data_IF_759461173715
#
_entry.id   IF_759461173715
#
_cell.length_a   1.000
_cell.length_b   1.000
_cell.length_c   1.000
_cell.angle_alpha   90.00
_cell.angle_beta   90.00
_cell.angle_gamma   90.00
#
_symmetry.space_group_name_H-M   'P 1'
#
loop_
_entity.id
_entity.type
_entity.pdbx_description
1 polymer ?
#
# COMPACT_ATOMS: atom_id res chain seq x y z
N UNK A 1 5.84 11.89 0.31
CA UNK A 1 4.34 11.57 1.31
C UNK A 1 4.58 10.25 0.38
N UNK A 2 3.91 9.23 1.39
CA UNK A 2 3.29 7.56 0.71
C UNK A 2 2.20 7.59 0.22
N UNK A 3 2.43 6.94 -1.26
CA UNK A 3 1.37 6.72 -2.12
C UNK A 3 -0.16 6.04 -1.79
N UNK A 4 0.19 4.90 -0.71
CA UNK A 4 -0.92 4.30 -0.40
C UNK A 4 -1.79 4.98 0.50
N UNK A 5 -1.77 6.15 1.22
CA UNK A 5 -2.40 6.83 1.62
C UNK A 5 -3.33 7.43 1.17
N UNK A 6 -3.56 7.06 -0.23
CA UNK A 6 -4.38 8.16 -1.36
C UNK A 6 -4.77 6.95 -1.88
N UNK A 7 -4.96 5.95 -1.86
CA UNK A 7 -6.07 4.74 -2.15
C UNK A 7 -7.04 5.22 -1.45
N UNK A 8 -8.58 5.09 -2.23
CA UNK A 8 -9.49 5.22 -1.69
C UNK A 8 -10.03 4.12 -0.58
N UNK A 9 -10.65 4.81 0.36
CA UNK A 9 -10.46 3.93 1.84
C UNK A 9 -9.72 3.45 2.73
N UNK A 10 -8.53 3.72 2.39
CA UNK A 10 -7.10 3.36 3.10
C UNK A 10 -7.29 4.43 4.65
N UNK A 11 -7.64 3.98 5.58
CA UNK A 11 -7.43 5.02 6.97
C UNK A 11 -6.25 5.13 7.39
N UNK A 12 -5.05 3.78 7.59
CA UNK A 12 -4.14 4.19 8.12
C UNK A 12 -2.88 2.98 7.26
N UNK A 13 -1.97 3.08 6.94
CA UNK A 13 -0.55 2.92 7.28
C UNK A 13 0.67 3.03 7.40
N UNK A 14 1.27 1.51 7.89
CA UNK A 14 2.23 0.89 8.50
C UNK A 14 3.43 0.61 7.69
N UNK A 15 4.54 0.86 7.86
CA UNK A 15 5.61 0.25 7.28
C UNK A 15 6.66 -0.18 8.18
N UNK A 16 7.15 -1.49 8.35
CA UNK A 16 8.26 -2.06 8.56
C UNK A 16 9.14 -1.76 8.06
N UNK A 17 10.29 -1.02 7.99
CA UNK A 17 11.55 -0.24 7.44
C UNK A 17 12.39 -1.67 7.65
N UNK A 18 12.70 -2.56 8.49
CA UNK A 18 13.69 -3.91 8.56
C UNK A 18 13.23 -4.47 8.13
N UNK A 19 11.76 -5.03 8.05
CA UNK A 19 11.44 -6.03 6.73
C UNK A 19 10.74 -5.75 5.34
N UNK A 20 10.40 -4.77 5.83
CA UNK A 20 10.01 -4.13 4.54
C UNK A 20 8.49 -4.43 4.06
N UNK A 21 7.81 -4.98 5.34
CA UNK A 21 5.90 -5.26 4.70
C UNK A 21 5.92 -4.19 5.10
N UNK A 22 4.69 -3.89 4.28
CA UNK A 22 3.62 -3.20 4.33
C UNK A 22 2.20 -3.55 5.33
N UNK A 23 1.93 -2.57 6.10
CA UNK A 23 0.25 -2.98 6.54
C UNK A 23 -0.28 -1.37 6.37
N UNK A 24 -2.06 -2.03 5.33
CA UNK A 24 -2.77 -1.25 5.06
C UNK A 24 -4.14 -1.64 5.71
N UNK A 25 -4.93 -0.68 6.26
CA UNK A 25 -5.94 -0.88 7.05
C UNK A 25 -6.89 -0.08 6.35
N UNK A 26 -7.97 -0.37 5.69
CA UNK A 26 -8.83 0.35 4.77
C UNK A 26 -10.40 -0.03 5.47
N UNK A 27 -11.23 0.47 5.10
CA UNK A 27 -12.68 0.67 5.40
C UNK A 27 -13.94 0.73 4.45
N UNK A 28 -12.65 0.36 2.80
CA UNK A 28 -13.31 -0.60 2.06
C UNK A 28 -12.82 -1.70 1.42
N UNK A 29 -13.22 -2.60 0.48
CA UNK A 29 -12.33 -3.27 0.25
C UNK A 29 -11.31 -2.83 -1.10
N UNK A 30 -10.02 -3.12 -1.03
CA UNK A 30 -8.90 -2.86 -1.75
C UNK A 30 -8.28 -3.50 -2.37
N UNK A 31 -8.71 -3.71 -3.47
CA UNK A 31 -8.28 -5.02 -4.15
C UNK A 31 -6.71 -5.26 -3.90
N UNK A 32 -5.77 -6.26 -4.08
CA UNK A 32 -4.19 -6.43 -3.74
C UNK A 32 -3.61 -5.53 -5.05
N UNK A 33 -4.48 -6.10 -6.46
CA UNK A 33 -4.00 -5.55 -7.73
C UNK A 33 -3.69 -3.88 -8.16
N UNK A 34 -4.98 -2.93 -6.93
CA UNK A 34 -4.71 -1.55 -6.76
C UNK A 34 -4.01 -1.10 -5.94
N UNK A 35 -3.12 -2.06 -4.96
CA UNK A 35 -2.26 -1.51 -4.28
C UNK A 35 -0.48 -1.92 -5.41
N UNK A 36 -0.52 -2.86 -6.07
CA UNK A 36 0.23 -3.38 -6.59
C UNK A 36 0.84 -2.29 -7.84
N UNK A 37 -0.46 -1.71 -8.53
CA UNK A 37 0.19 -0.69 -9.27
C UNK A 37 0.45 0.93 -8.95
N UNK A 38 -0.76 1.13 -7.87
CA UNK A 38 -0.05 2.26 -7.14
C UNK A 38 1.78 2.53 -6.56
N UNK A 39 2.30 1.10 -6.30
CA UNK A 39 3.00 1.28 -5.85
C UNK A 39 4.12 0.83 -7.11
N UNK A 40 4.06 -0.25 -8.06
CA UNK A 40 5.15 -0.53 -9.03
C UNK A 40 5.09 1.40 -10.05
N UNK A 41 4.02 1.96 -10.28
CA UNK A 41 4.15 3.25 -10.16
C UNK A 41 4.99 4.44 -9.77
N UNK A 42 5.34 3.66 -8.65
CA UNK A 42 6.51 5.02 -7.95
C UNK A 42 7.62 3.89 -8.20
N UNK A 43 7.96 2.95 -8.42
CA UNK A 43 9.44 2.13 -8.92
C UNK A 43 9.52 0.92 -7.85
N UNK A 44 8.28 0.61 -7.10
CA UNK A 44 8.38 -0.09 -5.40
C UNK A 44 8.17 -1.85 -6.46
N UNK A 45 8.78 -2.78 -6.20
CA UNK A 45 8.26 -4.21 -6.26
C UNK A 45 7.24 -4.65 -5.07
N UNK A 46 6.57 -5.33 -5.09
CA UNK A 46 4.98 -6.03 -4.12
C UNK A 46 5.16 -7.23 -4.15
N UNK A 47 5.42 -8.10 -3.32
CA UNK A 47 5.36 -9.60 -3.20
C UNK A 47 4.16 -9.68 -2.07
N UNK A 48 3.30 -10.62 -2.36
CA UNK A 48 1.97 -11.23 -1.63
C UNK A 48 2.61 -12.25 -0.83
#
# INVERSE_FOLDING_TARGET
MITLRKLPGVTDVSVDISTGAARLTSEKLIHPNDVTEALKNKGYDVAF
#
